data_IF_203908569371
#
_entry.id   IF_203908569371
#
_cell.length_a   1.000
_cell.length_b   1.000
_cell.length_c   1.000
_cell.angle_alpha   90.00
_cell.angle_beta   90.00
_cell.angle_gamma   90.00
#
_symmetry.space_group_name_H-M   'P 1'
#
loop_
_entity.id
_entity.type
_entity.pdbx_description
1 polymer ?
#
# COMPACT_ATOMS: atom_id res chain seq x y z
N UNK A 1 -8.31 -3.73 16.62
CA UNK A 1 -8.02 -4.05 15.09
C UNK A 1 -6.85 -5.43 15.50
N UNK A 2 -6.94 -6.22 14.18
CA UNK A 2 -5.66 -7.57 14.65
C UNK A 2 -5.21 -7.27 13.33
N UNK A 3 -4.04 -6.90 12.87
CA UNK A 3 -2.74 -7.60 12.01
C UNK A 3 -2.07 -8.46 11.71
N UNK A 4 -2.44 -8.92 10.38
CA UNK A 4 -1.47 -10.00 9.75
C UNK A 4 -0.14 -9.77 8.64
N UNK A 5 0.86 -9.54 9.30
CA UNK A 5 2.09 -8.91 8.26
C UNK A 5 2.47 -10.43 7.41
N UNK A 6 2.36 -10.22 5.81
CA UNK A 6 3.19 -11.00 4.90
C UNK A 6 4.12 -10.88 4.37
N UNK A 7 5.29 -11.23 4.86
CA UNK A 7 6.65 -10.98 4.25
C UNK A 7 7.00 -11.78 3.69
N UNK A 8 7.99 -11.62 2.32
CA UNK A 8 8.39 -12.42 1.46
C UNK A 8 10.11 -11.88 0.80
N UNK A 9 10.91 -12.94 0.31
CA UNK A 9 12.11 -12.89 -0.84
C UNK A 9 11.38 -10.89 -2.06
N UNK A 10 12.05 -10.40 -2.43
CA UNK A 10 12.40 -9.40 -3.17
C UNK A 10 11.70 -9.80 -4.58
N UNK A 11 11.86 -11.00 -5.15
CA UNK A 11 11.64 -11.78 -6.34
C UNK A 11 9.36 -11.58 -6.45
N UNK A 12 9.60 -11.17 -7.79
CA UNK A 12 8.21 -11.30 -8.09
C UNK A 12 7.93 -12.30 -8.18
N UNK A 13 6.37 -13.09 -8.00
CA UNK A 13 6.10 -14.73 -8.66
C UNK A 13 6.21 -15.33 -7.33
N UNK A 14 6.39 -15.08 -6.17
CA UNK A 14 6.64 -16.27 -5.09
C UNK A 14 5.47 -16.35 -4.68
N UNK A 15 4.04 -15.44 -4.83
CA UNK A 15 2.92 -16.06 -4.40
C UNK A 15 2.63 -15.08 -3.25
N UNK A 16 3.58 -13.88 -3.00
CA UNK A 16 3.07 -13.29 -2.00
C UNK A 16 1.65 -12.41 -1.92
N UNK A 17 1.33 -12.27 -3.17
CA UNK A 17 -0.32 -11.65 -3.84
C UNK A 17 -1.21 -12.53 -3.18
N UNK A 18 -1.22 -13.69 -3.69
CA UNK A 18 -2.39 -14.64 -3.72
C UNK A 18 -1.86 -14.98 -2.50
N UNK A 19 -1.22 -15.57 -1.72
CA UNK A 19 -1.02 -15.60 -0.38
C UNK A 19 -2.15 -14.67 0.67
N UNK A 20 -1.65 -13.45 0.36
CA UNK A 20 -2.54 -11.99 1.26
C UNK A 20 -4.13 -12.55 0.67
N UNK A 21 -4.28 -12.53 -0.83
CA UNK A 21 -5.67 -12.24 -1.29
C UNK A 21 -6.28 -13.93 -0.39
N UNK A 22 -5.80 -14.82 -0.76
CA UNK A 22 -6.42 -16.56 -0.23
C UNK A 22 -6.59 -16.18 1.42
N UNK A 23 -5.83 -15.65 1.94
CA UNK A 23 -5.59 -15.86 3.70
C UNK A 23 -7.06 -14.70 3.93
N UNK A 24 -7.03 -13.39 2.80
CA UNK A 24 -8.32 -12.23 2.87
C UNK A 24 -9.59 -13.19 2.78
N UNK A 25 -9.60 -13.74 1.98
CA UNK A 25 -10.53 -14.75 1.57
C UNK A 25 -11.08 -15.17 2.51
N UNK A 26 -10.30 -16.45 2.92
CA UNK A 26 -11.07 -17.07 4.29
C UNK A 26 -11.32 -16.32 5.37
N UNK A 27 -10.57 -15.48 5.95
CA UNK A 27 -11.08 -14.39 6.87
C UNK A 27 -12.20 -14.13 6.82
N UNK A 28 -12.55 -13.48 5.38
CA UNK A 28 -13.92 -12.85 4.84
C UNK A 28 -15.20 -14.25 5.60
N UNK A 29 -14.74 -15.00 4.87
CA UNK A 29 -15.13 -16.00 4.72
C UNK A 29 -15.77 -16.72 6.23
N UNK A 30 -15.06 -16.68 6.76
CA UNK A 30 -15.20 -16.87 8.55
C UNK A 30 -15.83 -15.55 9.61
N UNK A 31 -16.33 -14.74 8.73
CA UNK A 31 -17.13 -13.31 9.14
C UNK A 31 -15.99 -12.15 9.69
N UNK A 32 -15.01 -12.29 9.29
CA UNK A 32 -14.32 -10.63 9.83
C UNK A 32 -14.81 -10.01 8.28
N UNK A 33 -14.08 -8.86 9.17
CA UNK A 33 -13.83 -7.34 8.23
C UNK A 33 -12.52 -7.45 7.83
N UNK A 34 -12.10 -7.64 6.22
CA UNK A 34 -10.87 -7.96 5.97
C UNK A 34 -10.28 -6.24 5.12
N UNK A 35 -9.36 -5.82 5.82
CA UNK A 35 -8.52 -4.57 4.63
C UNK A 35 -7.41 -4.89 4.04
N UNK A 36 -7.11 -5.81 3.07
CA UNK A 36 -5.86 -5.60 2.68
C UNK A 36 -4.86 -4.16 2.34
N UNK A 37 -3.53 -4.21 2.71
CA UNK A 37 -2.55 -3.57 2.79
C UNK A 37 -1.85 -3.72 2.25
N UNK A 38 -1.13 -3.14 0.92
CA UNK A 38 -0.01 -3.65 -0.12
C UNK A 38 1.02 -2.05 -0.15
N UNK A 39 1.91 -2.48 1.19
CA UNK A 39 3.11 -1.44 1.22
C UNK A 39 4.19 -1.92 -0.03
N UNK A 40 4.62 -0.72 -0.65
CA UNK A 40 5.68 -1.02 -1.54
C UNK A 40 6.97 0.31 -1.07
N UNK A 41 7.98 -0.20 -1.01
CA UNK A 41 8.82 0.31 -0.41
C UNK A 41 9.55 1.78 -1.79
N UNK A 42 9.44 1.72 -2.75
CA UNK A 42 9.53 2.56 -3.90
C UNK A 42 9.17 3.99 -3.34
N UNK A 43 10.22 4.86 -4.15
CA UNK A 43 9.97 6.61 -3.82
C UNK A 43 9.12 7.02 -4.99
N UNK A 44 8.38 6.56 -5.64
CA UNK A 44 7.48 7.14 -6.67
C UNK A 44 5.76 6.92 -5.92
N UNK A 45 5.36 7.88 -6.05
CA UNK A 45 4.41 8.39 -5.21
C UNK A 45 2.93 7.35 -5.67
N UNK A 46 2.91 6.50 -6.63
CA UNK A 46 1.93 5.10 -6.98
C UNK A 46 2.58 4.73 -7.98
N UNK A 47 2.02 3.61 -8.80
CA UNK A 47 2.25 2.63 -10.02
C UNK A 47 2.46 3.13 -11.34
N UNK A 48 1.74 4.41 -11.45
CA UNK A 48 1.31 5.17 -12.79
C UNK A 48 2.53 5.25 -13.66
N UNK A 49 3.63 5.53 -13.01
CA UNK A 49 5.03 5.59 -13.65
C UNK A 49 5.99 4.93 -13.59
N UNK A 50 5.47 3.64 -13.24
CA UNK A 50 6.69 2.35 -13.13
C UNK A 50 6.85 1.47 -14.49
N UNK A 51 7.54 0.95 -14.97
CA UNK A 51 7.39 0.34 -16.48
C UNK A 51 6.76 -0.66 -16.29
N UNK A 52 5.52 -0.79 -16.67
CA UNK A 52 5.09 -2.02 -16.63
C UNK A 52 5.67 -3.36 -17.77
N UNK A 53 6.93 -3.45 -17.77
CA UNK A 53 6.93 -4.65 -18.28
C UNK A 53 7.86 -5.53 -17.51
N UNK A 54 8.63 -4.34 -15.99
CA UNK A 54 9.47 -5.46 -15.09
C UNK A 54 7.87 -5.33 -13.94
N UNK A 55 6.86 -5.22 -14.13
CA UNK A 55 6.48 -5.03 -12.83
C UNK A 55 4.65 -4.86 -12.64
N UNK A 56 4.42 -5.21 -14.33
CA UNK A 56 2.81 -5.10 -14.88
C UNK A 56 2.30 -4.04 -14.67
N UNK A 57 0.85 -4.21 -15.37
CA UNK A 57 -0.11 -2.96 -15.74
C UNK A 57 -0.94 -2.23 -14.15
N UNK A 58 -0.55 -1.13 -14.23
CA UNK A 58 -0.78 -0.39 -12.78
C UNK A 58 -1.84 -0.83 -13.38
N UNK A 59 -2.86 -0.82 -12.07
CA UNK A 59 -4.45 -0.76 -11.74
C UNK A 59 -5.20 0.20 -11.32
N UNK A 60 -6.15 0.70 -11.81
CA UNK A 60 -6.99 2.11 -11.50
C UNK A 60 -7.77 1.76 -10.72
N UNK A 61 -7.89 2.12 -9.34
CA UNK A 61 -9.00 1.70 -8.50
C UNK A 61 -10.35 3.03 -8.84
N UNK A 62 -11.48 3.00 -8.20
CA UNK A 62 -11.88 3.78 -8.49
C UNK A 62 -12.34 5.16 -7.84
N UNK A 63 -11.50 5.06 -7.07
CA UNK A 63 -11.15 6.62 -6.15
C UNK A 63 -9.53 7.17 -6.69
N UNK A 64 -9.20 6.89 -8.29
CA UNK A 64 -8.25 7.28 -9.56
C UNK A 64 -6.81 6.86 -8.60
N UNK A 65 -6.49 6.40 -7.94
CA UNK A 65 -5.84 5.74 -7.59
C UNK A 65 -4.65 4.80 -8.47
N UNK A 66 -3.65 5.19 -9.02
CA UNK A 66 -3.32 4.35 -9.45
C UNK A 66 -1.97 2.90 -8.82
N UNK A 67 -1.94 1.97 -8.67
CA UNK A 67 -1.96 1.04 -7.79
C UNK A 67 -1.18 -0.18 -8.54
N UNK A 68 -0.67 -0.75 -7.70
CA UNK A 68 -0.21 -1.69 -8.36
C UNK A 68 -0.98 -3.52 -8.79
N UNK A 69 -0.44 -4.16 -9.65
CA UNK A 69 -1.87 -5.18 -10.36
C UNK A 69 -2.36 -6.07 -9.48
N UNK A 70 -1.53 -6.26 -7.86
CA UNK A 70 -2.12 -6.63 -6.90
C UNK A 70 -3.25 -6.57 -6.11
N UNK A 71 -3.70 -5.05 -5.91
CA UNK A 71 -4.61 -4.28 -5.16
C UNK A 71 -6.10 -4.71 -6.74
N UNK A 72 -5.98 -5.49 -8.00
CA UNK A 72 -6.91 -5.30 -8.82
C UNK A 72 -7.33 -7.11 -8.63
N UNK A 73 -6.34 -7.88 -8.31
CA UNK A 73 -6.49 -9.24 -7.80
C UNK A 73 -7.08 -9.12 -6.72
N UNK A 74 -6.60 -8.50 -5.34
CA UNK A 74 -7.28 -7.75 -4.17
C UNK A 74 -8.89 -7.95 -4.19
N UNK A 75 -9.37 -6.85 -4.98
CA UNK A 75 -10.60 -5.95 -5.31
C UNK A 75 -11.27 -7.37 -5.72
N UNK A 76 -10.83 -8.38 -6.78
CA UNK A 76 -11.61 -9.26 -7.20
C UNK A 76 -11.76 -10.68 -6.48
N UNK A 77 -11.14 -10.97 -5.91
CA UNK A 77 -10.83 -12.10 -5.03
C UNK A 77 -12.07 -11.66 -3.90
N UNK A 78 -11.63 -10.83 -2.92
CA UNK A 78 -12.64 -10.05 -1.68
C UNK A 78 -13.77 -9.47 -2.29
N UNK A 79 -13.99 -8.95 -3.47
CA UNK A 79 -15.11 -8.52 -3.44
C UNK A 79 -15.74 -6.74 -3.19
N UNK A 80 -14.63 -6.28 -3.03
CA UNK A 80 -14.68 -5.16 -2.43
C UNK A 80 -13.89 -4.20 -3.17
N UNK A 81 -14.42 -3.01 -3.67
CA UNK A 81 -13.67 -1.84 -3.61
C UNK A 81 -12.23 -1.53 -3.23
N UNK A 82 -11.52 -1.15 -3.62
CA UNK A 82 -9.79 -0.72 -3.18
C UNK A 82 -9.59 0.40 -3.72
N UNK A 83 -8.84 1.19 -3.05
CA UNK A 83 -8.41 2.23 -2.81
C UNK A 83 -6.88 3.16 -2.35
N UNK A 84 -6.66 4.12 -2.40
CA UNK A 84 -5.79 4.97 -1.50
C UNK A 84 -5.50 4.30 0.01
N UNK A 85 -6.07 4.20 0.61
CA UNK A 85 -6.21 3.22 1.97
C UNK A 85 -5.69 1.87 2.25
N UNK A 86 -5.79 1.35 0.57
CA UNK A 86 -5.40 -0.30 0.55
C UNK A 86 -3.60 -0.24 -0.48
N UNK A 87 -3.33 0.73 -0.87
CA UNK A 87 -2.21 0.53 -1.44
C UNK A 87 -0.91 2.10 -1.01
N UNK A 88 0.06 1.59 -0.61
CA UNK A 88 1.25 2.85 0.20
C UNK A 88 2.28 2.18 -0.29
N UNK A 89 2.76 3.48 -0.95
CA UNK A 89 4.35 3.90 -1.57
C UNK A 89 5.09 4.79 -0.04
N UNK A 90 6.59 4.36 -0.40
CA UNK A 90 7.08 5.30 0.81
C UNK A 90 7.34 6.25 -0.01
N UNK A 91 6.88 6.66 -1.50
CA UNK A 91 7.00 8.44 -1.84
C UNK A 91 5.66 8.83 -1.35
N UNK A 92 4.93 8.22 -1.47
CA UNK A 92 3.37 9.11 -0.92
C UNK A 92 3.87 9.52 0.69
N UNK A 93 4.65 8.29 1.40
CA UNK A 93 4.63 8.58 3.11
C UNK A 93 5.84 10.03 3.26
N UNK A 94 6.81 9.84 2.45
CA UNK A 94 7.46 11.10 2.35
C UNK A 94 7.01 12.05 1.93
N UNK A 95 6.03 12.83 0.61
CA UNK A 95 5.14 13.56 0.42
C UNK A 95 3.88 14.29 1.72
N UNK A 96 3.78 13.18 2.26
CA UNK A 96 2.76 13.06 3.11
C UNK A 96 3.38 14.28 4.13
N UNK A 97 4.69 13.87 4.86
CA UNK A 97 5.30 14.18 5.45
C UNK A 97 6.00 15.55 5.44
N UNK A 98 6.83 15.84 4.26
CA UNK A 98 7.05 17.00 3.54
C UNK A 98 5.89 18.18 3.10
N UNK A 99 5.10 17.58 3.16
CA UNK A 99 3.39 18.45 2.64
C UNK A 99 3.17 18.93 4.88
N UNK A 100 3.61 17.99 5.24
CA UNK A 100 2.99 18.57 6.60
C UNK A 100 3.64 19.56 7.53
N UNK A 101 5.24 19.15 7.15
CA UNK A 101 6.55 20.37 7.62
C UNK A 101 6.22 21.69 6.92
N UNK A 102 6.15 21.90 5.32
CA UNK A 102 5.80 23.05 4.39
C UNK A 102 4.54 23.53 5.39
N UNK A 103 3.90 23.29 6.12
CA UNK A 103 2.15 23.38 6.53
C UNK A 103 2.44 23.82 7.93
N UNK A 104 3.85 24.08 8.53
CA UNK A 104 4.37 24.12 9.91
C UNK A 104 3.52 23.34 10.94
N UNK A 105 2.98 22.31 10.71
CA UNK A 105 2.67 20.82 11.49
C UNK A 105 3.39 20.05 12.32
N UNK A 106 4.54 20.37 12.24
CA UNK A 106 5.41 19.92 13.37
C UNK A 106 6.50 21.34 13.78
N UNK A 107 5.89 22.27 14.23
CA UNK A 107 6.05 23.27 15.00
C UNK A 107 7.98 24.02 14.85
N UNK A 108 8.54 23.85 13.58
CA UNK A 108 9.79 24.38 13.37
C UNK A 108 10.77 22.86 13.41
N UNK A 109 10.31 22.12 14.10
CA UNK A 109 11.08 21.01 14.59
C UNK A 109 12.08 20.28 12.81
N UNK A 110 13.48 20.06 13.18
CA UNK A 110 13.72 19.55 12.21
C UNK A 110 13.28 18.10 11.98
N UNK A 111 12.72 17.51 10.68
CA UNK A 111 12.03 16.63 10.59
C UNK A 111 12.83 15.53 10.07
N UNK A 112 12.85 13.86 10.29
CA UNK A 112 13.87 13.44 10.33
C UNK A 112 12.96 11.97 9.80
N UNK A 113 13.57 11.00 9.42
CA UNK A 113 13.46 9.65 8.83
C UNK A 113 12.55 8.83 10.61
N UNK A 114 13.32 8.99 11.93
CA UNK A 114 12.69 8.20 13.19
C UNK A 114 12.80 10.31 13.78
N UNK A 115 11.34 10.37 14.72
CA UNK A 115 10.14 9.42 14.35
C UNK A 115 9.10 9.94 13.31
N UNK A 116 9.43 10.73 12.35
CA UNK A 116 8.72 11.30 11.84
C UNK A 116 7.94 10.63 10.52
N UNK A 117 8.70 9.92 9.57
CA UNK A 117 8.21 9.37 8.78
C UNK A 117 7.93 7.86 9.31
N UNK A 118 8.61 7.51 10.38
CA UNK A 118 7.91 5.93 10.70
C UNK A 118 6.56 6.21 11.65
N UNK A 119 6.55 7.27 12.61
CA UNK A 119 5.20 7.25 12.47
C UNK A 119 3.96 7.63 11.96
N UNK A 120 4.68 8.06 10.37
CA UNK A 120 3.53 8.31 9.53
C UNK A 120 2.98 6.56 8.57
N UNK A 121 4.49 6.14 8.54
CA UNK A 121 4.06 4.51 8.30
C UNK A 121 3.14 3.24 9.18
N UNK A 122 2.72 4.04 10.64
CA UNK A 122 2.23 3.17 12.10
C UNK A 122 0.95 3.99 11.89
#
# INVERSE_FOLDING_TARGET
>A
MKYIFISGGVISGIGKGVTSASIGLLLQSAGYKVAPLKFENYLNIDAGTINPIEHGDPFLCEDGTEADMDIGSYEKVLNQDMGSDNFVTMGRIYQTVIERERRFEYNGEDVEAIPHITDEII
#
